data_IF_911907833336
#
_entry.id   IF_911907833336
#
_cell.length_a   1.000
_cell.length_b   1.000
_cell.length_c   1.000
_cell.angle_alpha   90.00
_cell.angle_beta   90.00
_cell.angle_gamma   90.00
#
_symmetry.space_group_name_H-M   'P 1'
#
loop_
_entity.id
_entity.type
_entity.pdbx_description
1 polymer ?
#
# COMPACT_ATOMS: atom_id res chain seq x y z
N UNK A 1 20.73 -7.08 -41.28
CA UNK A 1 21.75 -6.50 -40.34
C UNK A 1 23.51 -7.22 -40.80
N UNK A 2 24.24 -6.59 -41.30
CA UNK A 2 25.62 -6.97 -41.85
C UNK A 2 26.62 -7.30 -40.61
N UNK A 3 27.65 -8.10 -40.88
CA UNK A 3 28.56 -8.44 -40.35
C UNK A 3 29.17 -7.72 -39.00
N UNK A 4 28.93 -6.76 -39.40
CA UNK A 4 29.69 -5.18 -38.88
C UNK A 4 28.95 -4.92 -37.84
N UNK A 5 27.71 -4.79 -37.89
CA UNK A 5 26.93 -4.76 -36.24
C UNK A 5 26.77 -5.94 -35.15
N UNK A 6 27.27 -7.48 -35.57
CA UNK A 6 27.54 -8.24 -35.09
C UNK A 6 28.99 -8.36 -34.14
N UNK A 7 30.04 -7.56 -34.71
CA UNK A 7 31.04 -7.32 -34.18
C UNK A 7 31.15 -6.05 -32.93
N UNK A 8 30.38 -5.39 -33.32
CA UNK A 8 30.02 -3.83 -31.96
C UNK A 8 29.49 -4.51 -30.79
N UNK A 9 28.01 -5.24 -31.25
CA UNK A 9 27.38 -5.70 -29.83
C UNK A 9 28.60 -6.66 -29.01
N UNK A 10 29.37 -7.43 -29.98
CA UNK A 10 30.10 -8.68 -29.11
C UNK A 10 31.37 -7.69 -27.48
N UNK A 11 31.61 -6.41 -28.69
CA UNK A 11 32.73 -5.82 -28.39
C UNK A 11 32.03 -4.94 -27.00
N UNK A 12 30.97 -4.54 -27.36
CA UNK A 12 29.99 -3.73 -26.34
C UNK A 12 29.75 -4.76 -24.60
N UNK A 13 29.22 -6.07 -25.33
CA UNK A 13 28.91 -7.40 -23.89
C UNK A 13 30.22 -7.59 -23.37
N UNK A 14 31.50 -7.14 -23.60
CA UNK A 14 32.52 -7.61 -23.49
C UNK A 14 33.17 -6.52 -22.56
N UNK A 15 33.21 -5.09 -23.13
CA UNK A 15 33.53 -3.85 -21.81
C UNK A 15 32.55 -3.83 -20.99
N UNK A 16 31.14 -4.25 -21.29
CA UNK A 16 29.88 -4.48 -20.40
C UNK A 16 30.39 -5.13 -19.11
N UNK A 17 30.64 -6.65 -19.11
CA UNK A 17 31.02 -7.75 -18.57
C UNK A 17 32.41 -7.16 -17.40
N UNK A 18 33.43 -6.67 -18.50
CA UNK A 18 34.61 -6.23 -17.81
C UNK A 18 34.61 -5.08 -16.76
N UNK A 19 33.74 -4.53 -17.52
CA UNK A 19 33.11 -3.35 -16.14
C UNK A 19 32.75 -3.11 -15.62
N UNK A 20 31.33 -4.61 -15.07
CA UNK A 20 31.02 -5.24 -13.83
C UNK A 20 31.59 -5.70 -12.82
N UNK A 21 33.05 -6.40 -13.24
CA UNK A 21 33.95 -7.19 -12.33
C UNK A 21 34.71 -6.46 -11.51
N UNK A 22 34.47 -5.12 -11.94
CA UNK A 22 35.30 -4.35 -10.65
C UNK A 22 34.71 -3.43 -9.86
N UNK A 23 33.29 -3.47 -9.77
CA UNK A 23 32.41 -2.52 -9.20
C UNK A 23 33.01 -0.90 -9.40
N UNK A 24 33.26 -0.60 -10.04
CA UNK A 24 34.21 0.84 -9.97
C UNK A 24 33.40 2.11 -10.99
N UNK A 25 32.98 2.85 -10.13
CA UNK A 25 31.58 3.57 -10.39
C UNK A 25 32.05 4.60 -11.43
N UNK A 26 33.37 5.08 -11.47
CA UNK A 26 33.58 5.74 -12.73
C UNK A 26 33.81 4.96 -14.25
N UNK A 27 33.96 3.62 -13.67
CA UNK A 27 33.85 2.69 -15.38
C UNK A 27 32.38 2.91 -15.59
N UNK A 28 31.31 2.89 -14.30
CA UNK A 28 29.69 2.84 -14.74
C UNK A 28 29.47 3.88 -15.08
N UNK A 29 29.60 5.12 -14.87
CA UNK A 29 29.96 6.37 -15.51
C UNK A 29 30.13 6.64 -16.77
N UNK A 30 31.20 6.05 -16.94
CA UNK A 30 31.16 6.21 -18.57
C UNK A 30 30.52 5.70 -19.62
N UNK A 31 30.12 4.14 -18.94
CA UNK A 31 29.17 3.41 -19.44
C UNK A 31 27.47 4.53 -19.42
N UNK A 32 27.17 4.63 -18.20
CA UNK A 32 26.05 5.68 -18.33
C UNK A 32 25.95 6.83 -19.66
N UNK A 33 27.34 7.66 -19.61
CA UNK A 33 27.92 8.58 -20.76
C UNK A 33 27.37 8.09 -22.15
N UNK A 34 27.51 6.61 -22.38
CA UNK A 34 27.87 6.45 -23.51
C UNK A 34 26.44 5.66 -24.03
N UNK A 35 25.55 5.08 -22.79
CA UNK A 35 24.15 4.94 -23.13
C UNK A 35 23.20 6.34 -23.56
N UNK A 36 23.89 7.69 -23.02
CA UNK A 36 22.84 8.87 -23.17
C UNK A 36 23.12 9.11 -25.03
N UNK A 37 24.04 8.42 -24.84
CA UNK A 37 24.68 9.58 -26.96
C UNK A 37 24.47 8.32 -27.94
N UNK A 38 23.67 6.67 -27.17
CA UNK A 38 23.38 5.54 -28.20
C UNK A 38 22.21 5.80 -28.56
N UNK A 39 21.59 5.23 -29.66
CA UNK A 39 20.56 5.16 -30.12
C UNK A 39 19.42 3.98 -29.29
N UNK A 40 18.59 4.05 -29.42
CA UNK A 40 17.81 3.37 -28.75
C UNK A 40 17.71 1.69 -29.34
N UNK A 41 17.93 1.53 -30.54
CA UNK A 41 18.39 -0.31 -30.64
C UNK A 41 19.89 -0.57 -29.89
N UNK A 42 20.79 0.49 -29.65
CA UNK A 42 22.08 0.30 -28.74
C UNK A 42 21.89 0.15 -27.64
N UNK A 43 21.09 1.46 -27.04
CA UNK A 43 20.85 1.20 -25.65
C UNK A 43 20.43 -0.23 -25.32
N UNK A 44 19.80 -0.89 -25.81
CA UNK A 44 19.34 -2.21 -25.33
C UNK A 44 20.74 -3.48 -24.87
N UNK A 45 21.57 -2.93 -25.48
CA UNK A 45 22.55 -3.51 -25.50
C UNK A 45 23.69 -3.82 -24.22
N UNK A 46 23.11 -2.20 -23.19
CA UNK A 46 24.05 -2.15 -22.19
C UNK A 46 23.03 -2.95 -21.15
N UNK A 47 21.63 -3.14 -21.33
CA UNK A 47 20.83 -3.70 -20.13
C UNK A 47 21.53 -4.43 -19.20
N UNK A 48 21.97 -5.94 -19.83
CA UNK A 48 22.40 -6.66 -18.94
C UNK A 48 23.66 -6.02 -17.99
N UNK A 49 24.31 -5.02 -18.55
CA UNK A 49 25.22 -3.89 -17.47
C UNK A 49 25.05 -3.52 -16.02
N UNK A 50 24.21 -2.80 -16.43
CA UNK A 50 23.18 -2.24 -15.51
C UNK A 50 22.52 -3.29 -14.37
N UNK A 51 21.90 -4.41 -15.35
CA UNK A 51 21.07 -5.06 -14.70
C UNK A 51 21.58 -6.13 -13.78
N UNK A 52 22.97 -6.50 -14.19
CA UNK A 52 23.89 -7.37 -13.05
C UNK A 52 24.60 -6.66 -12.06
N UNK A 53 24.21 -5.30 -11.81
CA UNK A 53 24.68 -4.64 -10.82
C UNK A 53 23.24 -4.61 -9.65
N UNK A 54 22.14 -4.50 -10.18
CA UNK A 54 21.14 -4.88 -9.38
C UNK A 54 20.54 -6.24 -9.07
N UNK A 55 21.44 -7.03 -8.85
CA UNK A 55 21.55 -8.60 -8.04
C UNK A 55 21.01 -8.28 -6.45
N UNK A 56 19.90 -8.68 -6.15
CA UNK A 56 19.72 -8.54 -4.48
C UNK A 56 20.58 -9.22 -3.60
N UNK A 57 21.63 -9.94 -4.27
CA UNK A 57 22.57 -10.19 -3.26
C UNK A 57 23.42 -9.69 -2.86
N UNK A 58 23.57 -8.04 -3.43
CA UNK A 58 24.65 -7.27 -3.46
C UNK A 58 24.02 -6.20 -2.34
N UNK A 59 22.41 -6.40 -2.00
CA UNK A 59 22.11 -5.21 -0.99
C UNK A 59 22.77 -5.32 0.28
N UNK A 60 23.37 -4.19 0.54
CA UNK A 60 23.67 -4.43 1.79
C UNK A 60 22.77 -4.15 2.82
N UNK A 61 23.57 -4.64 4.26
CA UNK A 61 22.32 -4.45 5.33
C UNK A 61 22.28 -3.88 6.32
N UNK A 62 21.30 -3.23 6.82
CA UNK A 62 21.40 -2.14 7.63
C UNK A 62 22.74 -1.67 8.42
N UNK A 63 23.19 -2.64 8.93
CA UNK A 63 24.50 -2.15 9.94
C UNK A 63 25.71 -1.97 9.07
N UNK A 64 25.29 -2.70 7.28
CA UNK A 64 26.75 -1.88 6.90
C UNK A 64 26.93 -0.58 6.36
N UNK A 65 25.42 -0.13 6.55
CA UNK A 65 24.89 1.20 5.93
C UNK A 65 25.26 2.18 7.05
N UNK A 66 24.79 1.77 8.47
CA UNK A 66 25.40 2.61 9.47
C UNK A 66 26.96 2.54 9.75
N UNK A 67 28.15 1.42 9.29
CA UNK A 67 29.27 1.80 9.16
C UNK A 67 30.14 2.16 8.38
N UNK A 68 29.12 2.97 7.36
CA UNK A 68 29.69 3.71 6.31
C UNK A 68 31.02 3.37 5.41
N UNK A 69 31.28 2.41 5.37
CA UNK A 69 32.35 1.19 4.52
C UNK A 69 32.26 2.03 3.24
N UNK A 70 33.44 2.46 2.60
CA UNK A 70 33.52 3.05 1.30
C UNK A 70 33.09 1.92 0.50
N UNK A 71 32.88 0.70 0.67
CA UNK A 71 32.96 -0.07 -0.47
C UNK A 71 31.52 -0.35 -0.52
N UNK A 72 30.61 -0.22 0.61
CA UNK A 72 29.18 -0.41 0.41
C UNK A 72 28.73 0.73 0.33
N UNK A 73 29.65 1.98 0.71
CA UNK A 73 28.55 3.60 -0.39
C UNK A 73 28.81 3.54 -1.95
N UNK A 74 30.14 2.79 -2.37
CA UNK A 74 29.83 2.78 -3.74
C UNK A 74 29.31 1.61 -4.24
N UNK A 75 28.91 0.97 -3.35
CA UNK A 75 27.71 -0.37 -4.12
C UNK A 75 26.50 0.36 -4.20
N UNK A 76 26.21 1.25 -3.52
CA UNK A 76 24.93 1.95 -3.62
C UNK A 76 24.98 2.84 -4.39
N UNK A 77 25.64 3.74 -4.44
CA UNK A 77 25.79 4.66 -5.87
C UNK A 77 25.94 3.97 -7.35
N UNK A 78 26.83 2.77 -6.80
CA UNK A 78 26.37 2.19 -8.58
C UNK A 78 25.11 1.68 -8.90
N UNK A 79 24.76 0.86 -7.73
CA UNK A 79 23.03 0.61 -8.06
C UNK A 79 22.54 2.16 -8.13
N UNK A 80 22.46 2.75 -7.52
CA UNK A 80 21.49 4.02 -7.85
C UNK A 80 21.73 4.24 -9.67
N UNK A 81 22.89 4.22 -10.01
CA UNK A 81 23.33 5.37 -11.17
C UNK A 81 22.61 3.73 -12.11
N UNK A 82 22.78 2.55 -11.59
CA UNK A 82 21.97 1.80 -12.76
C UNK A 82 21.01 2.04 -12.92
N UNK A 83 19.73 2.08 -11.51
CA UNK A 83 18.48 2.43 -11.95
C UNK A 83 18.33 3.70 -12.94
N UNK A 84 18.70 4.39 -12.21
CA UNK A 84 18.88 5.36 -13.29
C UNK A 84 18.97 5.49 -14.98
N UNK A 85 20.30 4.50 -15.05
CA UNK A 85 20.28 4.22 -16.35
C UNK A 85 19.43 3.65 -17.05
N UNK A 86 18.92 2.22 -16.07
CA UNK A 86 17.29 1.85 -16.79
C UNK A 86 16.26 2.33 -17.36
N UNK A 87 15.58 3.36 -16.22
CA UNK A 87 14.80 4.06 -16.59
C UNK A 87 15.12 4.79 -18.12
N UNK A 88 16.52 5.36 -18.32
CA UNK A 88 16.44 5.87 -19.37
C UNK A 88 16.59 5.05 -20.61
N UNK A 89 16.78 3.62 -20.79
CA UNK A 89 16.86 2.62 -21.64
C UNK A 89 15.52 2.21 -21.70
N UNK A 90 14.92 2.07 -20.72
CA UNK A 90 13.33 0.94 -20.61
C UNK A 90 12.61 1.66 -21.43
N UNK A 91 12.44 3.14 -20.94
CA UNK A 91 10.99 4.27 -21.05
C UNK A 91 10.71 4.18 -22.98
N UNK A 92 12.02 4.92 -23.81
CA UNK A 92 11.79 4.54 -25.15
C UNK A 92 11.71 3.09 -26.04
N UNK A 93 12.43 2.14 -25.01
CA UNK A 93 12.17 0.64 -25.43
C UNK A 93 10.91 0.25 -25.83
N UNK A 94 10.00 0.01 -24.44
CA UNK A 94 8.84 -0.67 -23.90
C UNK A 94 8.00 -0.14 -24.55
N UNK A 95 8.25 1.15 -25.41
CA UNK A 95 6.85 1.95 -26.11
C UNK A 95 6.83 1.27 -27.22
N UNK A 96 8.39 0.64 -27.97
CA UNK A 96 8.72 0.24 -29.08
C UNK A 96 8.46 -1.23 -29.47
N UNK A 97 8.70 -1.74 -28.39
CA UNK A 97 9.16 -3.20 -28.87
C UNK A 97 8.33 -4.10 -28.04
N UNK A 98 7.40 -4.83 -28.27
CA UNK A 98 6.49 -6.11 -27.27
C UNK A 98 7.79 -6.67 -26.57
N UNK A 99 7.47 -6.64 -25.41
CA UNK A 99 8.54 -7.13 -24.69
C UNK A 99 8.13 -8.87 -24.58
N UNK A 100 8.83 -9.73 -24.06
CA UNK A 100 8.21 -11.03 -24.57
C UNK A 100 7.88 -11.43 -23.08
N UNK A 101 6.79 -12.18 -22.91
CA UNK A 101 5.59 -11.59 -21.70
C UNK A 101 6.72 -12.39 -20.45
N UNK A 102 7.90 -13.06 -20.53
CA UNK A 102 8.94 -13.34 -19.39
C UNK A 102 10.28 -12.63 -18.89
N UNK A 103 9.97 -11.40 -19.66
CA UNK A 103 11.32 -10.49 -19.38
C UNK A 103 10.27 -9.56 -18.39
N UNK A 104 9.35 -9.15 -18.65
CA UNK A 104 8.68 -8.27 -16.97
C UNK A 104 8.98 -8.82 -15.03
N UNK A 105 8.34 -10.08 -15.31
CA UNK A 105 8.89 -10.64 -13.91
C UNK A 105 10.52 -10.90 -13.48
N UNK A 106 11.10 -11.04 -14.49
CA UNK A 106 12.77 -11.17 -14.19
C UNK A 106 13.04 -10.15 -13.84
N UNK A 107 12.96 -8.87 -14.95
CA UNK A 107 13.54 -7.95 -15.09
C UNK A 107 13.05 -6.90 -13.48
N UNK A 108 11.73 -7.00 -12.70
CA UNK A 108 10.91 -6.58 -11.69
C UNK A 108 11.73 -7.28 -9.96
N UNK A 109 11.68 -8.49 -10.82
CA UNK A 109 12.23 -9.26 -9.06
C UNK A 109 13.54 -9.01 -8.78
N UNK A 110 14.67 -8.58 -10.22
CA UNK A 110 16.02 -7.62 -9.51
C UNK A 110 15.83 -6.79 -9.13
N UNK A 111 14.99 -5.41 -9.51
CA UNK A 111 14.93 -3.63 -9.61
C UNK A 111 14.10 -4.08 -8.31
N UNK A 112 13.25 -4.19 -7.65
CA UNK A 112 12.32 -3.76 -7.04
C UNK A 112 13.03 -4.53 -5.48
N UNK A 113 13.70 -4.82 -5.12
CA UNK A 113 14.55 -5.14 -3.52
C UNK A 113 15.30 -3.95 -3.64
N UNK A 114 15.77 -3.38 -4.61
CA UNK A 114 16.81 -2.21 -4.42
C UNK A 114 16.38 -0.65 -4.59
N UNK A 115 14.73 -0.93 -5.26
CA UNK A 115 14.35 0.34 -5.05
C UNK A 115 13.94 0.38 -3.53
N UNK A 116 13.43 -0.68 -3.00
CA UNK A 116 12.97 -1.01 -1.68
C UNK A 116 13.71 -0.05 -0.92
N UNK A 117 14.59 -0.60 -0.88
CA UNK A 117 15.80 -0.59 0.19
C UNK A 117 16.40 0.64 0.19
N UNK A 118 16.16 1.45 -0.91
CA UNK A 118 16.63 2.57 -1.47
C UNK A 118 16.14 3.92 -0.75
N UNK A 119 14.45 3.29 -0.79
CA UNK A 119 13.33 3.83 0.05
C UNK A 119 13.23 3.94 1.31
N UNK A 120 13.33 2.75 1.85
CA UNK A 120 13.68 2.66 3.53
C UNK A 120 14.97 3.45 3.89
N UNK A 121 16.25 3.16 2.95
CA UNK A 121 17.14 3.82 3.50
C UNK A 121 18.00 5.35 3.08
N UNK A 122 16.62 5.79 2.48
CA UNK A 122 17.21 6.96 2.02
C UNK A 122 17.91 8.07 2.36
N UNK A 123 17.35 7.88 4.41
CA UNK A 123 17.96 9.04 5.23
C UNK A 123 19.43 8.95 5.49
N UNK A 124 20.34 7.67 5.34
CA UNK A 124 21.43 7.42 5.11
C UNK A 124 22.11 7.65 3.54
N UNK A 125 21.31 7.41 2.80
CA UNK A 125 22.18 7.44 1.40
C UNK A 125 23.08 8.80 1.08
N UNK A 126 23.00 9.88 2.05
CA UNK A 126 23.92 11.59 1.93
C UNK A 126 22.71 12.33 1.20
N UNK A 127 23.03 13.54 1.03
CA UNK A 127 22.01 14.59 0.30
C UNK A 127 22.21 14.61 -1.24
N UNK A 128 23.25 13.90 -2.06
CA UNK A 128 23.22 13.85 -3.07
C UNK A 128 22.79 12.98 -3.85
N UNK A 129 21.95 11.76 -3.02
CA UNK A 129 21.02 10.94 -3.28
C UNK A 129 19.88 11.22 -4.28
N UNK A 130 19.33 10.79 -5.52
CA UNK A 130 18.07 11.02 -6.17
C UNK A 130 17.13 10.60 -5.37
N UNK A 131 16.97 10.02 -4.08
CA UNK A 131 15.99 9.80 -3.41
C UNK A 131 16.08 10.21 -2.08
N UNK A 132 16.94 11.30 -1.87
CA UNK A 132 16.68 12.43 -0.89
C UNK A 132 16.39 13.85 -2.01
N UNK A 133 16.63 13.60 -3.23
CA UNK A 133 16.02 14.92 -3.90
C UNK A 133 14.58 14.90 -4.45
N UNK A 134 13.71 15.65 -3.46
CA UNK A 134 12.32 14.91 -3.93
C UNK A 134 12.25 15.25 -6.21
N UNK A 135 12.99 16.25 -6.48
CA UNK A 135 12.60 16.19 -8.22
C UNK A 135 13.43 14.62 -8.81
N UNK A 136 14.29 14.22 -8.22
CA UNK A 136 14.95 12.74 -8.71
C UNK A 136 14.09 11.85 -8.25
N UNK A 137 13.41 12.14 -6.98
CA UNK A 137 12.73 10.52 -6.50
C UNK A 137 11.02 10.90 -7.51
N UNK A 138 11.07 12.50 -7.65
CA UNK A 138 9.42 12.22 -8.55
C UNK A 138 10.02 11.82 -9.87
N UNK A 139 11.47 11.95 -10.60
CA UNK A 139 11.15 11.28 -11.59
C UNK A 139 11.56 9.55 -11.53
N UNK A 140 12.17 9.25 -10.61
CA UNK A 140 11.81 7.76 -10.09
C UNK A 140 10.33 6.80 -10.43
N UNK A 141 9.30 7.63 -9.86
CA UNK A 141 8.28 7.69 -9.94
C UNK A 141 7.39 7.68 -10.72
N UNK A 142 7.46 8.83 -11.86
CA UNK A 142 7.44 8.74 -13.36
C UNK A 142 7.47 7.75 -13.67
N UNK A 143 9.01 6.89 -13.65
CA UNK A 143 9.04 6.00 -14.09
C UNK A 143 8.65 4.60 -13.67
N UNK A 144 8.08 4.51 -12.46
CA UNK A 144 6.90 3.25 -12.16
C UNK A 144 5.97 3.23 -13.08
N UNK A 145 5.72 4.76 -13.46
CA UNK A 145 3.89 5.15 -14.03
C UNK A 145 4.31 4.30 -15.33
N UNK A 146 5.92 4.55 -16.18
CA UNK A 146 6.23 4.05 -17.75
C UNK A 146 5.91 2.49 -17.81
N UNK A 147 6.47 1.63 -16.64
CA UNK A 147 6.58 0.28 -16.62
C UNK A 147 5.31 0.13 -16.27
N UNK A 148 4.43 0.13 -15.47
CA UNK A 148 3.17 -0.18 -15.39
C UNK A 148 2.01 -0.36 -16.23
N UNK A 149 2.37 0.32 -17.52
CA UNK A 149 0.86 0.55 -18.55
C UNK A 149 1.19 -0.90 -19.09
N UNK A 150 2.25 -2.13 -19.13
CA UNK A 150 1.68 -3.43 -19.97
C UNK A 150 2.05 -3.98 -18.86
N UNK A 151 -0.01 -4.90 -19.41
CA UNK A 151 -0.36 -5.64 -18.62
C UNK A 151 0.11 -6.63 -17.94
N UNK A 152 1.42 -7.39 -18.43
CA UNK A 152 1.92 -8.33 -17.26
C UNK A 152 2.60 -7.69 -16.28
N UNK A 153 3.35 -6.66 -16.29
CA UNK A 153 4.51 -5.61 -15.31
C UNK A 153 3.38 -5.31 -13.96
N UNK A 154 1.62 -5.02 -14.51
CA UNK A 154 0.70 -4.34 -13.82
C UNK A 154 0.40 -5.27 -12.86
N UNK A 155 0.00 -6.42 -13.62
CA UNK A 155 -0.25 -7.82 -12.12
C UNK A 155 0.70 -7.83 -11.09
N UNK A 156 2.34 -8.10 -11.73
CA UNK A 156 3.18 -8.14 -11.39
C UNK A 156 3.78 -6.87 -9.64
N UNK A 157 3.60 -5.85 -10.15
CA UNK A 157 4.14 -4.63 -9.56
C UNK A 157 2.58 -4.27 -8.89
N UNK A 158 1.73 -4.71 -9.18
CA UNK A 158 0.45 -4.49 -8.56
C UNK A 158 0.35 -5.68 -7.06
N UNK A 159 0.88 -6.86 -7.23
CA UNK A 159 1.04 -7.66 -6.79
C UNK A 159 2.42 -7.85 -5.45
N UNK A 160 3.18 -6.92 -5.81
CA UNK A 160 4.41 -6.75 -4.98
C UNK A 160 4.32 -5.95 -3.47
N UNK A 161 4.68 -6.74 -2.27
CA UNK A 161 4.73 -6.21 -1.12
C UNK A 161 5.20 -4.50 -1.18
N UNK A 162 4.20 -4.02 -0.31
CA UNK A 162 5.33 -2.54 -0.15
C UNK A 162 5.22 -1.36 -1.45
N UNK A 163 4.59 -2.02 -2.77
CA UNK A 163 4.79 -1.35 -3.79
C UNK A 163 3.60 0.00 -3.63
N UNK A 164 2.64 -0.39 -2.98
CA UNK A 164 1.40 0.69 -2.63
C UNK A 164 2.01 1.54 -1.44
N UNK A 165 2.63 1.32 -0.53
CA UNK A 165 3.15 2.05 0.65
C UNK A 165 4.24 3.09 0.38
N UNK A 166 5.20 2.45 -0.95
CA UNK A 166 6.30 3.25 -1.34
C UNK A 166 5.36 4.73 -2.22
N UNK A 167 4.04 3.83 -3.09
CA UNK A 167 3.79 5.17 -3.91
C UNK A 167 2.95 6.19 -2.77
N UNK A 168 2.53 5.54 -1.84
CA UNK A 168 1.78 6.34 -0.65
C UNK A 168 2.65 7.35 -0.09
N UNK A 169 3.69 6.82 0.25
CA UNK A 169 5.11 7.72 1.00
C UNK A 169 5.08 8.55 0.26
N UNK A 170 5.58 8.41 -1.38
CA UNK A 170 6.17 9.24 -2.07
C UNK A 170 5.64 10.38 -2.69
N UNK A 171 3.79 9.93 -2.90
CA UNK A 171 3.17 10.92 -2.51
C UNK A 171 3.70 12.53 -1.60
N UNK A 172 3.71 12.03 -0.06
CA UNK A 172 4.15 12.89 1.08
C UNK A 172 5.53 13.80 0.71
N UNK A 173 6.77 13.31 -0.45
CA UNK A 173 8.16 13.49 -0.30
C UNK A 173 7.87 14.62 -1.66
N UNK A 174 6.83 14.85 -2.73
CA UNK A 174 6.50 15.47 -3.74
C UNK A 174 6.92 17.34 -3.64
N UNK A 175 7.42 17.94 -3.78
CA UNK A 175 8.15 19.26 -3.70
C UNK A 175 6.48 20.29 -4.68
N UNK A 176 6.04 20.45 -3.49
CA UNK A 176 4.51 21.37 -3.66
C UNK A 176 4.39 22.87 -4.71
N UNK A 177 5.85 23.61 -4.23
CA UNK A 177 6.10 24.66 -5.47
C UNK A 177 6.82 24.32 -6.61
N UNK A 178 7.32 23.15 -7.30
CA UNK A 178 7.61 22.69 -8.50
C UNK A 178 6.63 22.42 -8.96
N UNK A 179 7.03 23.30 -10.68
CA UNK A 179 5.90 23.34 -11.73
C UNK A 179 5.68 21.71 -12.20
N UNK A 180 6.54 21.06 -11.86
CA UNK A 180 6.67 19.54 -11.57
C UNK A 180 5.10 18.38 -11.21
N UNK A 181 4.94 19.41 -9.85
CA UNK A 181 4.46 18.75 -8.74
C UNK A 181 2.72 18.05 -9.45
N UNK A 182 1.85 19.05 -9.96
CA UNK A 182 0.70 18.73 -10.34
C UNK A 182 0.88 17.75 -11.46
N UNK A 183 1.69 17.65 -12.62
CA UNK A 183 1.83 16.40 -13.05
C UNK A 183 2.32 15.01 -12.75
N UNK A 184 3.37 15.06 -11.42
CA UNK A 184 3.78 13.61 -10.79
C UNK A 184 2.46 13.30 -10.19
N UNK A 185 1.46 14.45 -9.27
CA UNK A 185 0.57 13.88 -8.45
C UNK A 185 -0.84 13.06 -9.43
N UNK A 186 -0.83 13.82 -10.62
CA UNK A 186 -1.58 13.07 -11.19
C UNK A 186 -1.30 12.24 -11.98
N UNK A 187 -0.12 11.71 -12.21
CA UNK A 187 0.60 10.42 -12.79
C UNK A 187 0.15 9.36 -11.39
N UNK A 188 0.59 9.45 -10.21
CA UNK A 188 0.37 9.04 -8.77
C UNK A 188 -1.05 8.39 -8.81
N UNK A 189 -2.10 9.73 -8.89
CA UNK A 189 -3.51 9.32 -8.69
C UNK A 189 -3.67 8.26 -9.83
N UNK A 190 -3.47 8.29 -11.12
CA UNK A 190 -3.92 7.42 -12.31
C UNK A 190 -3.07 5.63 -11.98
N UNK A 191 -1.76 5.95 -11.11
CA UNK A 191 -1.70 4.27 -11.24
C UNK A 191 -2.05 3.81 -9.67
N UNK A 192 -2.21 4.79 -8.70
CA UNK A 192 -2.96 4.34 -7.83
C UNK A 192 -4.63 3.92 -7.64
N UNK A 193 -5.06 4.53 -8.81
CA UNK A 193 -6.86 4.32 -9.05
C UNK A 193 -6.75 2.98 -9.90
N UNK A 194 -5.75 3.17 -10.34
CA UNK A 194 -5.71 1.79 -11.71
C UNK A 194 -5.36 0.55 -11.01
N UNK A 195 -4.95 0.64 -9.44
CA UNK A 195 -4.41 -0.56 -8.70
C UNK A 195 -5.26 -1.67 -8.79
N UNK A 196 -5.11 -2.93 -8.67
CA UNK A 196 -6.33 -3.41 -8.04
C UNK A 196 -6.18 -3.55 -6.21
N UNK A 197 -7.45 -3.29 -5.58
CA UNK A 197 -7.39 -3.24 -4.54
C UNK A 197 -8.59 -4.69 -4.24
N UNK A 198 -8.11 -6.04 -4.21
CA UNK A 198 -8.41 -7.29 -3.94
C UNK A 198 -8.50 -7.86 -2.39
N UNK A 199 -6.73 -7.23 -1.85
CA UNK A 199 -6.81 -7.81 -1.01
C UNK A 199 -6.86 -6.89 0.68
N UNK A 200 -7.51 -6.95 1.68
CA UNK A 200 -7.22 -5.76 2.88
C UNK A 200 -6.05 -5.38 3.09
N UNK A 201 -4.96 -5.89 2.92
CA UNK A 201 -3.69 -5.70 3.28
C UNK A 201 -2.91 -5.04 2.17
N UNK A 202 -3.27 -4.64 0.71
CA UNK A 202 -3.50 -3.57 0.11
C UNK A 202 -3.75 -2.09 0.60
N UNK A 203 -4.95 -1.85 1.09
CA UNK A 203 -5.37 -0.65 1.38
C UNK A 203 -4.45 -0.36 2.93
N UNK A 204 -4.19 -1.27 3.38
CA UNK A 204 -3.13 -0.77 4.73
C UNK A 204 -2.06 -0.22 4.66
N UNK A 205 -1.29 -1.35 3.49
CA UNK A 205 -0.05 -0.74 3.03
C UNK A 205 -0.18 0.77 2.21
N UNK A 206 -0.78 1.21 1.75
CA UNK A 206 -1.10 2.71 1.36
C UNK A 206 -1.98 3.33 2.43
N UNK A 207 -2.24 3.23 3.83
CA UNK A 207 -2.26 4.03 4.63
C UNK A 207 -1.37 3.98 5.68
N UNK A 208 -0.14 2.66 5.91
CA UNK A 208 0.83 3.10 6.62
C UNK A 208 1.90 4.33 5.52
N UNK A 209 1.74 3.29 4.05
CA UNK A 209 2.82 4.50 3.48
C UNK A 209 2.47 6.00 3.79
N UNK A 210 1.15 6.27 3.92
CA UNK A 210 0.96 7.71 3.76
C UNK A 210 1.39 8.44 5.59
N UNK A 211 1.75 7.84 6.21
CA UNK A 211 1.95 7.94 7.23
C UNK A 211 1.07 7.46 8.58
N UNK A 212 0.03 7.03 8.04
CA UNK A 212 -1.04 6.84 9.24
C UNK A 212 -0.58 6.02 10.70
N UNK A 213 0.98 4.91 10.54
CA UNK A 213 0.83 4.05 11.62
C UNK A 213 2.11 4.96 12.30
N UNK A 214 2.78 5.87 12.21
CA UNK A 214 4.27 6.85 12.50
C UNK A 214 3.46 7.62 13.61
N UNK A 215 3.44 7.00 14.78
CA UNK A 215 3.18 8.13 15.92
C UNK A 215 3.96 8.89 16.45
N UNK A 216 5.40 9.07 15.78
CA UNK A 216 6.06 10.34 15.69
C UNK A 216 5.86 11.74 15.01
N UNK A 217 5.66 12.40 16.51
CA UNK A 217 5.52 14.42 16.42
C UNK A 217 5.77 14.87 15.20
N UNK A 218 4.73 15.53 15.20
CA UNK A 218 4.85 17.31 15.30
C UNK A 218 5.42 18.41 14.24
N UNK A 219 5.56 18.10 13.57
CA UNK A 219 5.85 19.00 12.16
C UNK A 219 5.99 18.66 10.50
N UNK A 220 6.58 17.95 10.02
CA UNK A 220 6.89 17.62 8.98
C UNK A 220 5.89 16.72 8.34
N UNK A 221 4.97 15.81 9.21
CA UNK A 221 4.04 15.30 8.32
C UNK A 221 3.16 15.95 8.06
N UNK A 222 2.55 16.94 8.92
CA UNK A 222 1.32 17.91 9.10
C UNK A 222 1.86 18.68 7.95
N UNK A 223 2.88 19.00 7.24
CA UNK A 223 3.38 20.35 6.03
C UNK A 223 2.79 19.72 5.28
N UNK A 224 3.03 18.42 4.80
CA UNK A 224 3.29 17.53 3.44
C UNK A 224 1.69 16.64 3.65
N UNK A 225 0.92 16.80 4.80
CA UNK A 225 -0.66 16.06 4.94
C UNK A 225 -1.32 16.98 3.88
N UNK A 226 -1.42 18.12 3.76
CA UNK A 226 -2.47 19.03 3.00
C UNK A 226 -3.12 18.43 1.89
N UNK A 227 -1.71 17.93 1.17
CA UNK A 227 -2.06 17.44 -0.13
C UNK A 227 -2.41 16.03 -0.33
N UNK A 228 -1.30 15.23 0.33
CA UNK A 228 -1.54 13.97 0.44
C UNK A 228 -2.93 13.67 1.26
N UNK A 229 -3.37 14.73 1.99
CA UNK A 229 -4.85 14.17 2.20
C UNK A 229 -5.69 14.63 1.44
N UNK A 230 -6.44 15.62 0.58
CA UNK A 230 -7.09 15.44 -0.56
C UNK A 230 -7.33 14.98 -1.51
N UNK A 231 -6.38 14.21 -2.01
CA UNK A 231 -6.39 12.98 -2.82
C UNK A 231 -6.17 11.71 -2.11
N UNK A 232 -5.80 11.45 -1.05
CA UNK A 232 -6.00 10.03 -0.47
C UNK A 232 -7.70 10.11 -0.29
N UNK A 233 -8.08 11.26 0.27
CA UNK A 233 -9.78 11.67 0.09
C UNK A 233 -10.15 10.91 -1.23
N UNK A 234 -9.75 11.99 -2.26
CA UNK A 234 -10.33 11.46 -3.54
C UNK A 234 -10.13 9.90 -3.88
N UNK A 235 -9.16 9.22 -3.68
CA UNK A 235 -9.07 7.92 -3.79
C UNK A 235 -10.03 7.28 -3.05
N UNK A 236 -9.73 7.75 -1.60
CA UNK A 236 -11.22 6.97 -0.60
C UNK A 236 -12.55 6.94 -1.14
N UNK A 237 -12.42 8.58 -1.25
CA UNK A 237 -14.20 8.87 -1.74
C UNK A 237 -14.55 7.44 -3.25
N UNK A 238 -13.34 7.87 -4.26
CA UNK A 238 -13.74 6.69 -5.44
C UNK A 238 -13.58 5.51 -5.16
N UNK A 239 -13.07 4.89 -4.16
CA UNK A 239 -12.84 3.69 -3.53
C UNK A 239 -14.43 3.23 -2.77
N UNK A 240 -14.41 3.99 -1.85
CA UNK A 240 -15.42 3.65 -0.89
C UNK A 240 -16.87 4.13 -1.70
N UNK A 241 -17.08 4.67 -2.56
CA UNK A 241 -18.54 5.15 -3.32
C UNK A 241 -18.69 4.23 -4.64
N UNK A 242 -17.90 3.12 -4.77
CA UNK A 242 -17.70 1.96 -5.68
C UNK A 242 -18.61 1.19 -5.38
N UNK A 243 -19.17 0.12 -5.67
CA UNK A 243 -20.49 -1.01 -4.98
C UNK A 243 -19.88 -2.21 -4.07
N UNK A 244 -18.14 -2.26 -4.35
CA UNK A 244 -17.65 -2.53 -3.29
C UNK A 244 -16.74 -2.07 -2.61
N UNK A 245 -17.12 -0.61 -2.23
CA UNK A 245 -16.41 0.21 -1.25
C UNK A 245 -16.11 -0.36 -0.02
N UNK A 246 -17.75 -0.82 0.64
CA UNK A 246 -18.18 -1.22 2.13
C UNK A 246 -17.22 -2.59 2.65
N UNK A 247 -16.25 -2.91 1.80
CA UNK A 247 -15.17 -4.12 2.09
C UNK A 247 -14.02 -3.44 2.47
N UNK A 248 -13.88 -2.50 1.73
CA UNK A 248 -12.59 -1.76 2.34
C UNK A 248 -12.93 -0.91 3.88
N UNK A 249 -13.70 -0.39 4.20
CA UNK A 249 -13.87 0.23 5.45
C UNK A 249 -13.47 -0.33 6.68
N UNK A 250 -13.40 -1.74 6.74
CA UNK A 250 -13.00 -2.57 8.03
C UNK A 250 -11.22 -1.84 7.94
N UNK A 251 -10.97 -2.52 6.93
CA UNK A 251 -8.88 -1.96 7.16
C UNK A 251 -8.62 -0.66 7.25
N UNK A 252 -9.55 0.37 6.56
CA UNK A 252 -9.76 1.33 6.51
C UNK A 252 -9.92 2.27 7.73
N UNK A 253 -10.53 1.38 8.53
CA UNK A 253 -11.27 1.98 10.21
C UNK A 253 -9.91 1.58 11.08
N UNK A 254 -9.82 0.21 10.85
CA UNK A 254 -8.73 0.04 11.24
C UNK A 254 -7.10 0.29 11.05
N UNK A 255 -6.44 0.80 10.05
CA UNK A 255 -5.51 1.31 9.91
C UNK A 255 -5.54 3.00 10.05
N UNK A 256 -6.84 3.53 10.84
CA UNK A 256 -6.71 4.96 11.39
C UNK A 256 -6.83 6.07 10.40
N UNK A 257 -8.04 5.58 9.58
CA UNK A 257 -8.94 6.15 8.91
C UNK A 257 -9.23 7.71 9.70
N UNK A 258 -10.42 7.43 11.16
CA UNK A 258 -10.59 8.52 11.50
C UNK A 258 -9.79 9.15 12.05
N UNK A 259 -8.50 8.90 12.95
CA UNK A 259 -7.30 9.38 12.87
C UNK A 259 -6.93 10.17 12.20
N UNK A 260 -7.00 9.87 11.24
CA UNK A 260 -6.17 10.63 10.37
C UNK A 260 -7.08 12.09 10.26
N UNK A 261 -8.50 11.56 9.60
CA UNK A 261 -9.48 12.81 9.77
C UNK A 261 -9.55 13.76 10.61
N UNK A 262 -9.68 13.02 12.10
CA UNK A 262 -9.13 13.91 13.45
C UNK A 262 -8.14 15.00 13.25
N UNK A 263 -6.40 14.54 12.82
CA UNK A 263 -5.81 15.26 12.77
C UNK A 263 -6.10 16.40 11.54
N UNK A 264 -6.44 15.82 10.34
CA UNK A 264 -6.64 17.23 9.36
C UNK A 264 -7.76 18.38 9.85
N UNK A 265 -8.66 17.71 10.63
CA UNK A 265 -9.91 18.46 10.86
C UNK A 265 -9.72 19.46 12.20
N UNK A 266 -8.68 19.02 13.07
CA UNK A 266 -8.04 19.57 14.10
C UNK A 266 -6.67 20.63 13.81
N UNK A 267 -5.51 20.11 12.77
CA UNK A 267 -4.37 21.34 12.35
C UNK A 267 -4.90 21.74 11.26
N UNK A 268 -6.19 22.00 10.36
CA UNK A 268 -6.08 22.21 9.07
C UNK A 268 -7.77 22.38 8.92
N UNK A 269 -8.50 23.31 10.14
CA UNK A 269 -10.10 23.42 10.01
C UNK A 269 -10.38 24.01 8.37
N UNK A 270 -9.91 24.60 8.00
CA UNK A 270 -10.14 25.17 6.67
C UNK A 270 -9.95 23.95 4.92
N UNK A 271 -9.69 22.85 5.43
CA UNK A 271 -9.66 21.82 4.25
C UNK A 271 -10.61 21.28 4.90
N UNK A 272 -10.90 21.24 5.72
CA UNK A 272 -12.19 19.94 6.04
C UNK A 272 -13.44 20.58 4.87
N UNK A 273 -13.22 19.96 4.12
CA UNK A 273 -14.26 20.56 2.93
C UNK A 273 -15.35 19.66 2.51
N UNK A 274 -16.15 19.62 1.62
CA UNK A 274 -17.50 18.86 1.56
C UNK A 274 -16.92 17.27 1.14
N UNK A 275 -15.72 16.61 0.73
CA UNK A 275 -15.35 15.55 1.05
C UNK A 275 -14.77 14.75 1.84
N UNK A 276 -14.56 15.49 2.87
CA UNK A 276 -14.94 14.68 4.45
C UNK A 276 -15.74 14.93 5.36
N UNK A 277 -16.48 15.67 4.62
CA UNK A 277 -17.82 15.80 4.78
C UNK A 277 -18.88 15.08 4.53
N UNK A 278 -18.58 14.98 3.08
CA UNK A 278 -19.28 13.17 2.42
C UNK A 278 -18.63 11.83 2.96
N UNK A 279 -17.37 11.87 3.45
CA UNK A 279 -17.38 10.36 4.08
C UNK A 279 -17.69 10.18 5.30
N UNK A 280 -17.88 11.22 5.94
CA UNK A 280 -18.35 10.89 7.45
C UNK A 280 -19.64 11.19 7.61
N UNK A 281 -20.50 11.71 6.49
CA UNK A 281 -22.06 11.78 6.95
C UNK A 281 -22.99 11.14 5.77
N UNK A 282 -22.46 10.65 5.25
CA UNK A 282 -22.53 9.39 3.83
C UNK A 282 -21.80 7.88 3.84
N UNK A 283 -20.72 8.11 3.44
CA UNK A 283 -20.04 7.01 3.26
C UNK A 283 -20.09 5.73 4.53
N UNK A 284 -19.37 6.64 5.81
CA UNK A 284 -19.47 5.89 7.07
C UNK A 284 -20.58 5.18 7.68
N UNK A 285 -21.43 6.58 7.60
CA UNK A 285 -22.82 5.88 8.32
C UNK A 285 -23.21 4.98 7.11
N UNK A 286 -23.64 4.75 5.92
CA UNK A 286 -23.87 3.74 5.11
C UNK A 286 -23.48 2.62 5.28
N UNK A 287 -21.90 2.13 5.75
CA UNK A 287 -21.05 1.40 5.98
C UNK A 287 -21.29 0.88 7.27
N UNK A 288 -22.33 1.30 8.20
CA UNK A 288 -22.50 0.67 9.69
C UNK A 288 -23.83 -0.07 9.51
N UNK A 289 -24.35 -0.60 8.14
CA UNK A 289 -25.68 -1.26 8.16
C UNK A 289 -24.38 -2.86 7.85
N UNK A 290 -23.07 -2.80 7.79
CA UNK A 290 -22.65 -4.18 7.62
C UNK A 290 -21.86 -4.70 8.82
N UNK A 291 -22.54 -5.65 9.14
CA UNK A 291 -21.54 -6.24 10.61
C UNK A 291 -20.18 -5.94 10.53
N UNK A 292 -19.16 -6.38 9.40
CA UNK A 292 -17.75 -6.42 9.37
C UNK A 292 -17.11 -4.87 9.83
N UNK A 293 -17.78 -3.86 9.00
CA UNK A 293 -17.50 -2.81 9.50
C UNK A 293 -17.87 -1.95 11.19
N UNK A 294 -19.15 -2.33 11.68
CA UNK A 294 -19.30 -2.25 13.04
C UNK A 294 -18.45 -2.97 13.77
N UNK A 295 -17.74 -3.74 13.30
CA UNK A 295 -17.08 -4.73 14.42
C UNK A 295 -15.28 -4.17 14.18
N UNK A 296 -14.79 -3.32 12.98
CA UNK A 296 -13.80 -2.43 12.85
C UNK A 296 -14.16 -1.42 13.47
N UNK A 297 -15.08 -1.20 13.56
CA UNK A 297 -15.51 0.80 14.19
C UNK A 297 -15.21 0.14 16.18
N UNK A 298 -15.90 -0.69 16.34
CA UNK A 298 -15.77 -1.44 18.15
C UNK A 298 -14.17 -0.90 18.40
N UNK A 299 -13.60 -1.33 17.68
CA UNK A 299 -12.26 -1.71 18.02
C UNK A 299 -11.31 -0.56 18.18
N UNK A 300 -12.09 0.78 17.57
CA UNK A 300 -11.53 1.95 17.41
C UNK A 300 -11.95 3.19 18.03
N UNK A 301 -13.82 3.25 18.47
CA UNK A 301 -14.33 4.25 18.89
C UNK A 301 -13.88 4.69 19.72
N UNK A 302 -13.58 4.16 20.98
CA UNK A 302 -13.06 4.95 22.08
C UNK A 302 -11.77 5.58 22.02
N UNK A 303 -11.19 5.16 21.66
CA UNK A 303 -9.75 5.70 21.05
C UNK A 303 -9.69 7.33 20.10
N UNK A 304 -10.73 7.27 19.17
CA UNK A 304 -10.97 8.16 18.43
C UNK A 304 -11.97 9.20 19.05
N UNK A 305 -13.13 8.61 19.65
CA UNK A 305 -13.62 9.69 20.85
C UNK A 305 -13.34 10.80 21.24
N UNK A 306 -11.75 9.96 21.89
CA UNK A 306 -10.56 10.55 22.48
C UNK A 306 -10.04 11.96 21.89
N UNK A 307 -9.45 11.59 20.75
CA UNK A 307 -9.45 12.92 19.84
C UNK A 307 -9.87 13.69 19.38
N UNK A 308 -11.48 13.33 18.98
CA UNK A 308 -12.50 14.12 18.27
C UNK A 308 -12.87 14.86 19.78
N UNK A 309 -12.97 14.18 20.91
CA UNK A 309 -13.48 15.35 21.90
C UNK A 309 -12.26 16.50 22.56
N UNK A 310 -11.10 16.74 21.58
CA UNK A 310 -10.15 18.04 22.10
C UNK A 310 -10.75 19.37 21.57
N UNK A 311 -10.61 19.92 22.72
CA UNK A 311 -11.03 21.73 23.01
C UNK A 311 -10.65 22.38 21.28
N UNK A 312 -9.82 22.04 20.46
CA UNK A 312 -9.35 22.52 19.41
C UNK A 312 -10.65 22.20 18.18
N UNK A 313 -10.80 20.85 18.34
CA UNK A 313 -12.35 20.62 17.52
C UNK A 313 -13.42 21.52 17.78
N UNK A 314 -13.88 21.16 19.00
CA UNK A 314 -15.31 21.93 20.14
C UNK A 314 -15.66 23.38 19.10
N UNK A 315 -15.13 24.38 18.64
CA UNK A 315 -15.25 25.39 18.07
C UNK A 315 -15.76 25.35 16.07
N UNK A 316 -15.28 23.73 15.75
CA UNK A 316 -15.81 24.02 14.47
C UNK A 316 -16.77 22.76 13.73
N UNK A 317 -17.02 23.47 12.39
CA UNK A 317 -18.68 23.32 12.24
C UNK A 317 -18.75 21.58 12.35
N UNK A 318 -17.49 20.77 11.32
CA UNK A 318 -17.46 19.59 11.37
C UNK A 318 -17.80 18.80 13.01
N UNK A 319 -17.93 19.33 14.34
CA UNK A 319 -18.48 18.88 15.09
C UNK A 319 -19.73 18.37 15.68
N UNK A 320 -20.22 18.53 14.81
CA UNK A 320 -22.42 18.26 14.63
C UNK A 320 -21.74 17.00 13.91
N UNK A 321 -21.35 17.07 12.86
CA UNK A 321 -21.08 16.10 11.85
C UNK A 321 -20.54 14.23 12.25
N UNK A 322 -19.64 14.74 13.34
CA UNK A 322 -18.97 13.85 13.85
C UNK A 322 -20.17 13.50 15.08
N UNK A 323 -20.65 14.05 15.81
CA UNK A 323 -21.60 13.80 16.98
C UNK A 323 -22.68 13.10 16.19
N UNK A 324 -22.89 13.29 15.48
CA UNK A 324 -24.25 12.39 14.67
C UNK A 324 -23.50 11.14 14.27
N UNK A 325 -22.69 11.14 13.28
CA UNK A 325 -21.62 10.35 13.31
C UNK A 325 -21.16 9.06 14.38
N UNK A 326 -20.92 9.91 15.24
CA UNK A 326 -20.63 9.12 16.62
C UNK A 326 -21.80 8.35 17.74
N UNK A 327 -22.95 9.00 17.70
CA UNK A 327 -24.28 8.76 18.12
C UNK A 327 -24.54 7.08 17.47
N UNK A 328 -24.13 7.49 16.21
CA UNK A 328 -24.75 6.31 15.22
C UNK A 328 -23.72 5.03 15.34
N UNK A 329 -22.53 5.27 15.20
CA UNK A 329 -21.68 4.51 15.61
C UNK A 329 -21.92 3.78 16.67
N UNK A 330 -22.13 4.85 17.91
CA UNK A 330 -22.19 4.22 19.27
C UNK A 330 -23.61 2.99 19.58
N UNK A 331 -24.25 3.27 18.84
CA UNK A 331 -25.92 2.51 18.92
C UNK A 331 -25.44 1.07 18.08
N UNK A 332 -24.86 1.22 16.73
CA UNK A 332 -24.35 -0.16 16.19
C UNK A 332 -23.48 -0.70 16.97
N UNK A 333 -22.71 -0.66 17.59
CA UNK A 333 -21.67 -0.90 18.63
C UNK A 333 -22.48 -1.90 19.46
N UNK A 334 -23.12 -0.55 20.44
CA UNK A 334 -23.98 -1.55 21.33
C UNK A 334 -24.82 -2.48 20.52
N UNK A 335 -25.35 -2.67 19.74
CA UNK A 335 -26.21 -3.67 19.41
C UNK A 335 -25.11 -4.89 18.60
N UNK A 336 -24.26 -4.75 17.71
CA UNK A 336 -23.60 -5.46 18.05
C UNK A 336 -22.85 -6.50 19.12
N UNK A 337 -22.76 -5.94 20.36
CA UNK A 337 -22.36 -6.97 21.64
C UNK A 337 -23.80 -7.47 22.23
N UNK A 338 -25.15 -6.81 22.32
CA UNK A 338 -26.33 -7.21 21.99
C UNK A 338 -26.40 -8.70 21.49
N UNK A 339 -25.87 -8.43 19.74
CA UNK A 339 -26.01 -9.87 19.53
C UNK A 339 -24.95 -11.12 19.50
N UNK A 340 -24.11 -10.47 19.69
CA UNK A 340 -22.71 -11.10 20.63
C UNK A 340 -23.11 -12.10 21.50
N UNK A 341 -23.60 -11.43 22.33
CA UNK A 341 -24.07 -11.63 23.93
C UNK A 341 -25.21 -12.42 24.05
N UNK A 342 -26.40 -12.72 22.74
CA UNK A 342 -27.52 -13.32 22.27
C UNK A 342 -27.21 -14.37 21.06
N UNK A 343 -27.33 -15.70 21.59
CA UNK A 343 -27.54 -16.87 20.69
C UNK A 343 -28.78 -17.72 20.79
N UNK A 344 -29.25 -17.91 19.44
CA UNK A 344 -30.04 -18.90 19.12
C UNK A 344 -29.81 -20.26 19.30
N UNK A 345 -30.76 -21.22 20.20
CA UNK A 345 -30.28 -22.76 20.06
C UNK A 345 -30.73 -23.52 18.69
N UNK A 346 -29.79 -24.35 18.46
CA UNK A 346 -29.55 -24.56 17.34
C UNK A 346 -30.24 -25.94 16.72
N UNK A 347 -30.81 -26.50 18.31
CA UNK A 347 -32.07 -27.28 17.91
C UNK A 347 -33.46 -26.23 16.95
N UNK A 348 -33.86 -26.44 15.82
CA UNK A 348 -34.54 -25.46 15.18
C UNK A 348 -35.97 -25.58 15.81
N UNK A 349 -36.19 -26.86 16.62
CA UNK A 349 -37.32 -26.85 17.42
C UNK A 349 -37.91 -26.41 18.47
N UNK A 350 -36.13 -25.58 19.38
CA UNK A 350 -36.49 -24.91 20.46
C UNK A 350 -36.38 -23.53 19.97
N UNK A 351 -36.19 -23.13 19.31
CA UNK A 351 -36.21 -21.69 18.88
C UNK A 351 -35.59 -20.37 20.36
N UNK A 352 -35.21 -20.93 20.93
CA UNK A 352 -34.70 -20.08 22.01
C UNK A 352 -33.74 -19.37 22.13
N UNK A 353 -33.95 -18.21 22.30
CA UNK A 353 -32.66 -16.91 22.52
C UNK A 353 -32.00 -16.45 23.79
N UNK A 354 -30.89 -17.29 23.68
CA UNK A 354 -30.79 -16.47 25.29
C UNK A 354 -29.08 -16.28 25.26
N UNK A 355 -28.45 -15.56 26.66
CA UNK A 355 -27.38 -15.45 26.49
C UNK A 355 -25.87 -16.45 26.16
N UNK A 356 -24.68 -15.98 24.68
CA UNK A 356 -23.96 -16.61 24.27
C UNK A 356 -23.08 -17.81 25.82
N UNK A 357 -22.94 -16.89 26.78
CA UNK A 357 -22.11 -17.58 27.95
C UNK A 357 -23.47 -18.79 28.51
N UNK A 358 -24.49 -18.75 28.26
CA UNK A 358 -25.65 -19.73 28.68
C UNK A 358 -25.95 -20.61 27.56
N UNK A 359 -25.69 -20.62 26.73
CA UNK A 359 -25.25 -21.89 25.35
C UNK A 359 -23.92 -22.76 25.58
N UNK A 360 -24.50 -24.06 25.59
CA UNK A 360 -23.28 -24.85 25.71
C UNK A 360 -22.71 -25.45 23.98
N UNK A 361 -22.03 -25.04 23.77
CA UNK A 361 -21.22 -25.72 22.56
C UNK A 361 -21.31 -27.55 22.64
N UNK A 362 -21.66 -27.68 21.32
CA UNK A 362 -21.28 -29.52 20.91
C UNK A 362 -19.93 -29.54 20.83
N UNK A 363 -19.62 -30.64 22.00
CA UNK A 363 -18.12 -31.27 22.52
C UNK A 363 -17.49 -31.63 20.78
N UNK A 364 -17.91 -31.98 19.93
CA UNK A 364 -17.47 -32.61 18.65
C UNK A 364 -16.99 -31.27 18.01
N UNK A 365 -17.92 -30.97 17.46
CA UNK A 365 -17.42 -29.53 16.49
C UNK A 365 -17.13 -28.56 17.13
N UNK A 366 -17.95 -27.97 17.93
CA UNK A 366 -17.29 -26.71 18.44
C UNK A 366 -18.56 -25.61 17.87
N UNK A 367 -18.91 -26.28 16.69
CA UNK A 367 -20.04 -24.81 16.00
C UNK A 367 -21.14 -24.61 16.46
N UNK A 368 -21.91 -26.16 16.72
CA UNK A 368 -23.24 -25.51 17.32
C UNK A 368 -23.28 -25.25 18.47
N UNK A 369 -24.26 -24.54 19.14
CA UNK A 369 -24.76 -24.17 20.07
C UNK A 369 -26.13 -24.07 20.28
N UNK A 370 -26.46 -24.82 22.15
CA UNK A 370 -27.95 -25.56 22.53
C UNK A 370 -27.48 -24.65 23.47
N UNK A 371 -29.28 -24.60 24.02
CA UNK A 371 -30.00 -24.19 25.29
C UNK A 371 -29.37 -25.18 26.79
N UNK A 372 -29.32 -26.80 26.31
CA UNK A 372 -29.71 -27.27 27.00
C UNK A 372 -28.70 -28.87 26.55
N UNK A 373 -28.69 -29.56 27.24
CA UNK A 373 -28.02 -30.95 26.84
C UNK A 373 -29.43 -31.35 26.05
N UNK A 374 -30.21 -31.36 26.46
CA UNK A 374 -31.24 -31.87 25.92
C UNK A 374 -31.82 -31.61 24.80
N UNK A 375 -31.42 -30.20 24.24
CA UNK A 375 -31.75 -29.79 23.00
C UNK A 375 -30.96 -30.05 21.68
N UNK A 376 -29.75 -30.18 22.28
CA UNK A 376 -28.16 -31.13 21.70
C UNK A 376 -28.51 -32.83 21.43
N UNK A 377 -29.42 -33.29 21.92
CA UNK A 377 -29.63 -34.66 21.98
C UNK A 377 -30.47 -35.00 20.77
N UNK A 378 -31.66 -33.90 21.08
CA UNK A 378 -32.80 -33.64 19.85
C UNK A 378 -32.60 -33.62 18.85
N UNK A 379 -31.16 -32.43 18.81
CA UNK A 379 -30.93 -31.93 17.11
C UNK A 379 -30.20 -33.50 16.43
N UNK A 380 -29.21 -33.78 17.21
CA UNK A 380 -28.64 -35.14 17.09
C UNK A 380 -29.60 -36.51 16.41
N UNK A 381 -30.34 -36.62 17.22
CA UNK A 381 -31.20 -37.88 16.58
C UNK A 381 -31.80 -36.92 15.84
N UNK A 382 -32.70 -35.93 15.36
CA UNK A 382 -33.81 -35.73 14.48
C UNK A 382 -33.65 -34.45 13.88
N UNK A 383 -32.52 -33.49 14.47
CA UNK A 383 -32.65 -32.16 13.27
C UNK A 383 -31.38 -32.46 12.51
N UNK A 384 -30.80 -33.60 12.24
CA UNK A 384 -29.56 -33.78 11.31
C UNK A 384 -28.10 -33.55 11.58
N UNK A 385 -28.33 -32.83 12.93
CA UNK A 385 -27.08 -32.84 13.36
C UNK A 385 -25.87 -33.35 13.55
N UNK A 386 -26.22 -35.12 13.99
CA UNK A 386 -25.44 -36.02 13.48
C UNK A 386 -24.30 -36.69 12.28
N UNK A 387 -25.26 -35.87 11.11
CA UNK A 387 -24.74 -35.75 9.73
C UNK A 387 -23.32 -35.19 9.27
N UNK A 388 -23.35 -33.98 9.87
CA UNK A 388 -22.58 -32.72 9.81
C UNK A 388 -21.56 -32.56 11.25
N UNK A 389 -21.69 -33.45 11.93
CA UNK A 389 -20.63 -33.24 12.98
C UNK A 389 -19.55 -33.30 12.59
N UNK A 390 -18.35 -32.85 12.42
CA UNK A 390 -17.25 -32.70 12.78
C UNK A 390 -16.35 -32.71 11.52
N UNK A 391 -17.66 -32.67 9.90
CA UNK A 391 -16.87 -32.11 8.79
C UNK A 391 -16.11 -30.56 9.18
N UNK A 392 -15.18 -30.62 8.48
CA UNK A 392 -14.86 -28.95 8.25
C UNK A 392 -15.71 -28.36 7.82
N UNK A 393 -15.91 -27.14 8.66
CA UNK A 393 -16.63 -25.87 7.88
C UNK A 393 -15.95 -25.45 7.23
N UNK A 394 -16.36 -25.45 5.52
CA UNK A 394 -15.71 -24.48 4.37
C UNK A 394 -16.87 -23.49 4.62
N UNK A 395 -15.68 -22.62 5.48
CA UNK A 395 -16.26 -21.20 6.28
C UNK A 395 -15.86 -19.95 4.73
#
# INVERSE_FOLDING_TARGET
MSSSHFGAIRTQQRVALAACSSRSYHKLQLAATLVKSATDAHKILFFPVFYAILDPAQIPTPADLESLQPDTRASVDCARLALEVIFDIIAPVSRKYQEPDDVGPTFWSGIWPWIFFMHEYREYLGASSVFRDPLGYTRFVLFLTDIYDPRPMRDIISATPGFRALLATTWTLLPKSSEAYETCLWFLVSIIGSLPFTDPLHFAEMVDGAGACKSNSDSWLLRNFKSSFTVTLELLEHLLNTTLGYQWLPAAIEAGLLRMMAGVATEFPSMFDNRMRFLLTKILPDGLLYYHVVAAMAKVLDEVTEIWSSKKLEDTEIVDDWNSFHDLAERRVQLLDGLRSSRACDNLECGKIQDSSRCRRCSGCKTHYYCSSDCQTADWKHGGHRNHCGSPVLL
#
